data_IF_648409571821
#
_entry.id   IF_648409571821
#
_cell.length_a   1.000
_cell.length_b   1.000
_cell.length_c   1.000
_cell.angle_alpha   90.00
_cell.angle_beta   90.00
_cell.angle_gamma   90.00
#
_symmetry.space_group_name_H-M   'P 1'
#
loop_
_entity.id
_entity.type
_entity.pdbx_description
1 polymer ?
#
# COMPACT_ATOMS: atom_id res chain seq x y z
N UNK A 1 25.19 13.48 6.03
CA UNK A 1 24.21 11.97 5.71
C UNK A 1 23.14 12.85 5.42
N UNK A 2 22.12 11.82 4.38
CA UNK A 2 20.89 12.41 3.94
C UNK A 2 19.87 12.39 4.52
N UNK A 3 19.32 13.51 4.90
CA UNK A 3 17.84 13.94 5.86
C UNK A 3 16.53 13.37 4.63
N UNK A 4 15.62 11.90 5.45
CA UNK A 4 14.75 11.42 4.96
C UNK A 4 13.04 11.77 6.07
N UNK A 5 12.17 12.12 5.62
CA UNK A 5 11.08 12.39 6.00
C UNK A 5 10.14 11.27 5.56
N UNK A 6 9.86 10.58 6.38
CA UNK A 6 8.50 9.55 6.24
C UNK A 6 7.24 10.02 7.10
N UNK A 7 6.27 10.03 5.88
CA UNK A 7 5.36 10.17 6.77
C UNK A 7 4.24 8.69 6.79
N UNK A 8 3.36 8.87 7.50
CA UNK A 8 2.86 7.68 7.50
C UNK A 8 3.27 6.47 8.44
N UNK A 9 4.72 7.28 9.31
CA UNK A 9 5.89 6.67 9.72
C UNK A 9 5.90 4.96 10.49
N UNK A 10 4.26 5.27 11.80
CA UNK A 10 4.01 4.26 12.57
C UNK A 10 2.82 3.74 11.91
N UNK A 11 2.52 4.00 9.94
CA UNK A 11 1.57 2.46 9.57
C UNK A 11 2.40 1.36 9.38
N UNK A 12 1.93 0.37 9.19
CA UNK A 12 2.57 -1.15 8.64
C UNK A 12 3.37 -0.64 7.82
N UNK A 13 3.14 -0.32 6.73
CA UNK A 13 4.74 -0.13 5.09
C UNK A 13 5.76 0.90 6.08
N UNK A 14 4.89 1.93 7.05
CA UNK A 14 6.14 3.09 7.08
C UNK A 14 7.00 2.46 8.25
N UNK A 15 6.74 2.11 9.21
CA UNK A 15 7.64 1.36 10.28
C UNK A 15 8.86 0.23 9.29
N UNK A 16 8.58 0.00 8.28
CA UNK A 16 9.57 -0.68 7.87
C UNK A 16 10.86 0.06 6.98
N UNK A 17 9.77 1.27 6.49
CA UNK A 17 10.52 1.96 5.80
C UNK A 17 11.58 2.96 6.58
N UNK A 18 11.10 3.54 8.05
CA UNK A 18 11.82 3.89 8.83
C UNK A 18 13.13 2.96 8.91
N UNK A 19 12.59 1.71 9.54
CA UNK A 19 13.98 1.11 9.72
C UNK A 19 14.71 0.91 8.60
N UNK A 20 14.52 0.39 7.72
CA UNK A 20 15.08 0.56 6.16
C UNK A 20 16.06 1.41 6.03
N UNK A 21 15.88 2.66 6.16
CA UNK A 21 16.16 3.64 6.22
C UNK A 21 16.91 4.09 7.51
N UNK A 22 17.24 3.93 8.02
CA UNK A 22 18.23 4.09 9.62
C UNK A 22 19.50 2.67 9.06
N UNK A 23 19.42 1.94 8.65
CA UNK A 23 19.94 0.59 8.77
C UNK A 23 20.75 1.01 7.43
N UNK A 24 20.58 1.92 6.70
CA UNK A 24 21.70 2.06 5.58
C UNK A 24 21.79 3.62 5.38
N UNK A 25 21.95 3.81 6.80
CA UNK A 25 22.64 5.27 7.47
C UNK A 25 21.81 6.49 6.89
N UNK A 26 20.77 6.30 6.82
CA UNK A 26 20.03 8.18 6.61
C UNK A 26 19.31 8.47 8.08
N UNK A 27 19.57 9.76 8.16
CA UNK A 27 18.83 10.54 9.45
C UNK A 27 17.37 10.75 9.20
N UNK A 28 16.58 10.35 10.12
CA UNK A 28 15.19 10.13 9.63
C UNK A 28 14.01 10.50 10.68
N UNK A 29 13.30 10.97 9.91
CA UNK A 29 12.03 11.80 10.20
C UNK A 29 10.96 11.80 10.25
N UNK A 30 10.37 10.66 11.72
CA UNK A 30 9.34 9.62 11.64
C UNK A 30 8.31 10.50 11.62
N UNK A 31 7.36 10.97 11.13
CA UNK A 31 6.16 12.04 10.56
C UNK A 31 4.94 11.54 10.94
N UNK A 32 3.59 11.66 11.81
CA UNK A 32 2.45 10.82 11.79
C UNK A 32 2.05 11.41 13.52
N UNK A 33 0.76 11.24 13.21
CA UNK A 33 -0.49 12.14 13.57
C UNK A 33 -0.20 11.78 15.53
N UNK A 34 0.00 10.70 15.96
CA UNK A 34 -0.24 10.32 17.12
C UNK A 34 1.29 9.70 18.19
N UNK A 35 1.35 10.70 19.17
CA UNK A 35 2.54 10.74 19.44
C UNK A 35 3.37 9.10 20.51
N UNK A 36 1.98 8.48 20.75
CA UNK A 36 2.53 7.20 21.56
C UNK A 36 2.88 6.34 20.43
N UNK A 37 2.15 6.64 19.10
CA UNK A 37 2.42 5.34 18.03
C UNK A 37 3.95 5.44 17.51
N UNK A 38 4.15 7.11 17.47
CA UNK A 38 5.68 7.41 16.96
C UNK A 38 6.25 6.68 17.95
N UNK A 39 6.30 6.64 19.39
CA UNK A 39 7.30 6.27 20.22
C UNK A 39 7.20 4.86 20.32
N UNK A 40 6.16 4.77 19.72
CA UNK A 40 6.14 2.65 19.82
C UNK A 40 7.68 2.35 18.85
N UNK A 41 7.72 2.69 18.11
CA UNK A 41 8.42 2.87 16.78
C UNK A 41 10.26 3.02 17.26
N UNK A 42 10.25 3.55 18.57
CA UNK A 42 11.92 2.97 19.26
C UNK A 42 11.92 1.67 19.26
N UNK A 43 10.81 1.58 20.01
CA UNK A 43 10.70 0.28 20.91
C UNK A 43 10.83 -1.47 19.73
N UNK A 44 10.92 -0.81 18.15
CA UNK A 44 10.36 -1.66 17.05
C UNK A 44 11.76 -1.73 16.04
N UNK A 45 13.14 -1.10 16.43
CA UNK A 45 14.41 -0.67 16.14
C UNK A 45 14.12 0.35 15.50
N UNK A 46 13.72 1.44 15.98
CA UNK A 46 13.83 3.26 15.64
C UNK A 46 14.49 3.77 16.02
N UNK A 47 14.88 3.61 17.02
CA UNK A 47 15.60 4.33 18.36
C UNK A 47 16.30 5.43 18.16
N UNK A 48 16.73 5.57 16.78
CA UNK A 48 17.39 6.47 16.43
C UNK A 48 16.56 8.06 15.04
N UNK A 49 15.63 7.57 14.98
CA UNK A 49 14.60 8.00 14.13
C UNK A 49 14.22 9.22 15.02
N UNK A 50 14.34 10.53 14.27
CA UNK A 50 13.65 11.78 15.26
C UNK A 50 12.22 11.75 14.57
N UNK A 51 11.50 12.13 16.08
CA UNK A 51 9.33 12.25 16.28
C UNK A 51 9.22 13.02 15.80
N UNK A 52 8.67 13.67 14.64
CA UNK A 52 7.40 14.65 14.50
C UNK A 52 6.02 14.44 14.32
N UNK A 53 5.47 14.84 15.33
CA UNK A 53 4.17 14.84 15.99
C UNK A 53 3.61 15.76 14.97
N UNK A 54 2.67 15.67 14.15
CA UNK A 54 1.89 16.67 13.07
C UNK A 54 0.91 15.75 12.17
N UNK A 55 -0.08 16.53 11.19
CA UNK A 55 -0.80 16.17 10.27
C UNK A 55 -0.35 16.49 9.01
N UNK A 56 -0.39 16.02 7.79
CA UNK A 56 0.26 16.34 6.34
C UNK A 56 -0.84 16.89 5.82
N UNK A 57 -2.22 16.53 6.91
CA UNK A 57 -3.45 17.68 6.14
C UNK A 57 -3.18 18.97 6.48
N UNK A 58 -2.29 19.60 7.54
CA UNK A 58 -2.18 20.76 7.85
C UNK A 58 -0.88 21.29 7.12
N UNK A 59 -1.30 22.57 6.63
CA UNK A 59 -0.03 23.23 5.32
C UNK A 59 1.24 23.19 6.62
N UNK A 60 1.25 23.86 7.74
CA UNK A 60 1.77 24.38 8.94
C UNK A 60 2.78 23.13 9.29
N UNK A 61 2.05 21.79 9.54
CA UNK A 61 3.00 20.61 9.78
C UNK A 61 3.76 20.12 9.09
N UNK A 62 3.44 19.89 8.03
CA UNK A 62 4.30 19.48 7.04
C UNK A 62 5.32 20.23 6.25
N UNK A 63 4.98 21.36 6.26
CA UNK A 63 6.13 22.56 5.86
C UNK A 63 7.01 22.79 7.50
N UNK A 64 6.50 22.68 8.20
CA UNK A 64 7.60 22.57 9.65
C UNK A 64 8.33 21.45 9.01
N UNK A 65 7.32 19.70 9.76
CA UNK A 65 8.61 19.13 9.18
C UNK A 65 9.52 18.75 8.04
N UNK A 66 9.12 19.37 6.91
CA UNK A 66 9.64 18.82 5.56
C UNK A 66 11.45 20.29 6.03
N UNK A 67 11.14 21.11 6.74
CA UNK A 67 12.55 21.78 6.85
C UNK A 67 13.78 21.24 7.23
N UNK A 68 14.69 21.55 6.34
CA UNK A 68 16.14 20.61 6.52
C UNK A 68 15.91 19.32 6.10
N UNK A 69 15.20 18.88 4.91
CA UNK A 69 15.07 17.29 4.64
C UNK A 69 15.69 17.35 3.07
N UNK A 70 16.36 16.11 2.79
CA UNK A 70 16.75 16.23 1.22
C UNK A 70 15.41 15.25 0.98
N UNK A 71 14.70 14.47 1.25
CA UNK A 71 14.31 13.38 0.87
C UNK A 71 12.82 13.25 1.28
N UNK A 72 11.62 12.83 0.91
CA UNK A 72 10.59 13.00 1.34
C UNK A 72 10.06 11.49 1.07
N UNK A 73 9.46 10.07 1.88
CA UNK A 73 8.58 8.89 1.36
C UNK A 73 7.44 9.44 1.63
N UNK A 74 6.69 9.69 1.05
CA UNK A 74 4.85 10.00 1.28
C UNK A 74 4.25 8.77 1.63
N UNK A 75 3.90 8.25 2.33
CA UNK A 75 3.63 6.87 2.45
C UNK A 75 2.29 6.50 3.31
N UNK A 76 1.95 7.83 3.95
CA UNK A 76 0.48 8.66 5.11
C UNK A 76 -0.60 8.16 3.70
N UNK A 77 -1.61 7.69 3.84
CA UNK A 77 -2.65 7.54 3.29
C UNK A 77 -4.15 7.44 4.16
N UNK A 78 -5.57 7.25 3.54
CA UNK A 78 -6.12 7.15 4.07
C UNK A 78 -6.93 5.59 2.87
N UNK A 79 -5.68 4.10 3.18
CA UNK A 79 -6.34 3.26 2.58
C UNK A 79 -7.22 1.86 3.19
N UNK A 80 -8.73 2.28 3.34
CA UNK A 80 -9.47 1.71 3.80
C UNK A 80 -10.32 1.63 2.29
N UNK A 81 -11.07 0.95 2.33
CA UNK A 81 -11.84 0.17 0.69
C UNK A 81 -13.29 0.78 1.07
N UNK A 82 -13.70 1.08 2.57
CA UNK A 82 -14.85 1.91 1.82
C UNK A 82 -14.72 3.42 3.37
N UNK A 83 -15.50 4.10 3.23
CA UNK A 83 -15.83 5.41 3.84
C UNK A 83 -16.25 6.48 2.72
N UNK A 84 -16.44 7.59 3.76
CA UNK A 84 -16.84 9.13 2.28
C UNK A 84 -15.50 9.42 1.72
N UNK A 85 -16.53 10.06 0.60
CA UNK A 85 -15.53 10.41 -0.22
C UNK A 85 -14.80 11.82 -0.15
N UNK A 86 -15.30 12.31 0.54
CA UNK A 86 -14.84 13.85 0.83
C UNK A 86 -13.00 13.16 2.18
N UNK A 87 -13.16 12.36 2.70
CA UNK A 87 -11.96 12.09 3.70
C UNK A 87 -11.17 11.49 3.14
N UNK A 88 -11.09 10.71 1.76
CA UNK A 88 -10.42 10.37 0.81
C UNK A 88 -9.59 11.30 0.08
N UNK A 89 -10.80 12.25 -0.44
CA UNK A 89 -10.01 13.56 -1.14
C UNK A 89 -9.26 14.23 -0.42
N UNK A 90 -10.24 14.37 0.97
CA UNK A 90 -8.71 15.67 1.83
C UNK A 90 -7.70 14.94 2.29
N UNK A 91 -7.64 13.40 2.45
CA UNK A 91 -6.33 12.89 3.02
C UNK A 91 -5.35 12.77 1.84
N UNK A 92 -6.10 11.61 0.77
CA UNK A 92 -5.14 11.42 -0.26
C UNK A 92 -4.81 12.34 -1.37
N UNK A 93 -5.91 13.33 -1.51
CA UNK A 93 -5.31 14.58 -3.10
C UNK A 93 -4.78 15.41 -1.90
N UNK A 94 -5.50 16.60 -1.55
CA UNK A 94 -5.45 17.22 -1.26
C UNK A 94 -4.43 17.24 0.34
N UNK A 95 -4.22 16.46 1.17
CA UNK A 95 -3.03 15.82 1.89
C UNK A 95 -1.58 15.81 0.58
N UNK A 96 -1.36 15.03 -0.23
CA UNK A 96 -0.54 15.17 -0.79
C UNK A 96 0.04 16.39 -1.59
N UNK A 97 -1.51 17.53 -2.05
CA UNK A 97 -0.80 18.79 -3.07
C UNK A 97 0.20 19.49 -1.44
N UNK A 98 -0.65 19.56 0.02
CA UNK A 98 0.40 19.91 1.24
C UNK A 98 1.44 19.69 0.86
N UNK A 99 1.85 18.45 0.63
CA UNK A 99 3.31 17.72 0.97
C UNK A 99 3.85 17.87 -0.40
N UNK A 100 3.36 18.01 -1.48
CA UNK A 100 3.88 18.86 -2.55
C UNK A 100 4.56 20.22 -2.56
N UNK A 101 3.56 21.00 -1.88
CA UNK A 101 3.82 22.32 -1.38
C UNK A 101 4.98 22.56 -0.44
N UNK A 102 5.26 21.86 0.53
CA UNK A 102 5.64 21.84 1.28
C UNK A 102 7.21 21.34 1.27
N UNK A 103 7.30 20.07 0.15
CA UNK A 103 8.53 19.72 -0.49
C UNK A 103 8.91 21.22 -1.38
N UNK A 104 8.35 22.23 -2.14
CA UNK A 104 8.73 23.33 -2.90
C UNK A 104 9.28 23.99 -2.23
N UNK A 105 8.67 24.38 -1.14
CA UNK A 105 9.17 25.55 -0.12
C UNK A 105 10.12 25.21 0.17
N UNK A 106 10.72 24.43 1.18
CA UNK A 106 11.81 23.54 1.70
C UNK A 106 12.58 22.94 0.73
N UNK A 107 12.72 22.92 -1.05
CA UNK A 107 13.77 22.82 -1.87
C UNK A 107 13.99 21.21 -1.31
N UNK A 108 13.18 20.67 -1.31
CA UNK A 108 13.57 19.24 -1.24
C UNK A 108 13.81 18.41 -2.70
N UNK A 109 14.97 17.22 -2.43
CA UNK A 109 15.83 16.67 -3.96
C UNK A 109 14.68 15.98 -4.24
N UNK A 110 13.87 14.88 -3.87
CA UNK A 110 12.92 13.84 -4.53
C UNK A 110 11.59 14.06 -3.33
N UNK A 111 10.52 13.66 -4.10
CA UNK A 111 9.29 13.00 -3.08
C UNK A 111 9.32 11.84 -3.88
N UNK A 112 9.17 10.80 -2.98
CA UNK A 112 8.74 9.10 -3.36
C UNK A 112 7.65 9.30 -2.70
N UNK A 113 6.53 8.68 -3.99
CA UNK A 113 4.71 8.69 -3.27
C UNK A 113 4.51 7.05 -3.10
N UNK A 114 3.97 6.46 -2.39
CA UNK A 114 3.42 5.27 -2.12
C UNK A 114 2.06 5.29 -2.88
N UNK A 115 1.53 4.94 -4.24
CA UNK A 115 0.57 4.18 -4.88
C UNK A 115 0.29 3.56 -4.14
N UNK A 116 -0.85 2.78 -5.30
CA UNK A 116 -1.45 1.31 -4.72
C UNK A 116 -1.68 0.99 -6.23
N UNK A 117 -1.36 -0.39 -6.49
CA UNK A 117 -1.58 -1.10 -7.88
C UNK A 117 -3.62 -1.45 -8.02
N UNK A 118 -4.30 -1.32 -6.44
CA UNK A 118 -6.04 -1.07 -6.81
C UNK A 118 -6.34 -0.55 -7.58
N UNK A 119 -5.99 0.64 -8.52
CA UNK A 119 -5.58 1.23 -9.58
C UNK A 119 -6.24 0.81 -10.98
N UNK A 120 -5.71 -0.74 -10.93
CA UNK A 120 -5.73 -1.55 -11.94
C UNK A 120 -7.19 -2.73 -12.14
N UNK A 121 -8.28 -2.20 -10.70
CA UNK A 121 -8.84 -3.42 -10.48
C UNK A 121 -9.79 -2.92 -11.42
N UNK A 122 -10.79 -4.46 -11.50
CA UNK A 122 -11.55 -4.36 -12.64
C UNK A 122 -12.39 -5.56 -12.84
N UNK A 123 -13.31 -5.73 -13.72
CA UNK A 123 -13.68 -7.13 -13.57
C UNK A 123 -13.98 -8.43 -14.85
N UNK A 124 -12.09 -8.39 -14.98
CA UNK A 124 -11.72 -9.05 -15.66
C UNK A 124 -10.24 -9.65 -15.11
N UNK A 125 -9.43 -10.55 -15.83
CA UNK A 125 -8.28 -10.85 -15.56
C UNK A 125 -7.43 -10.22 -16.74
N UNK A 126 -6.20 -10.21 -15.78
CA UNK A 126 -5.10 -9.18 -16.31
C UNK A 126 -3.75 -9.75 -15.80
N UNK A 127 -3.15 -9.92 -16.71
CA UNK A 127 -1.81 -9.99 -16.48
C UNK A 127 -0.72 -9.41 -16.59
N UNK A 128 0.33 -9.53 -16.23
CA UNK A 128 1.82 -9.03 -16.43
C UNK A 128 1.53 -7.40 -16.79
N UNK A 129 0.71 -7.05 -16.14
CA UNK A 129 0.27 -5.44 -15.95
C UNK A 129 1.44 -4.38 -15.80
N UNK A 130 1.30 -3.52 -16.96
CA UNK A 130 2.76 -2.65 -16.92
C UNK A 130 2.37 -0.86 -16.16
N UNK A 131 2.62 -0.08 -16.19
CA UNK A 131 2.72 1.03 -14.98
C UNK A 131 1.61 2.48 -15.83
N UNK A 132 1.41 1.86 -17.05
CA UNK A 132 0.59 2.21 -18.14
C UNK A 132 -0.65 2.39 -18.40
N UNK A 133 -0.58 0.82 -18.09
CA UNK A 133 -2.26 0.36 -18.16
C UNK A 133 -3.14 0.18 -17.26
N UNK A 134 -3.22 1.16 -16.81
CA UNK A 134 -4.42 2.07 -15.66
C UNK A 134 -5.22 2.53 -16.86
N UNK A 135 -6.80 2.53 -16.09
CA UNK A 135 -7.85 3.11 -16.54
C UNK A 135 -7.77 4.56 -15.64
N UNK A 136 -7.70 5.77 -16.10
CA UNK A 136 -7.57 7.02 -15.52
C UNK A 136 -9.48 7.21 -15.14
N UNK A 137 -10.11 6.62 -15.75
CA UNK A 137 -11.73 7.05 -15.46
C UNK A 137 -12.31 5.75 -14.04
N UNK A 138 -11.23 5.11 -13.49
CA UNK A 138 -11.95 3.96 -12.26
C UNK A 138 -12.44 4.08 -11.11
N UNK A 139 -13.36 4.21 -11.07
CA UNK A 139 -14.10 4.68 -9.65
C UNK A 139 -14.65 3.51 -9.06
N UNK A 140 -14.22 2.38 -9.69
CA UNK A 140 -14.43 1.14 -8.77
C UNK A 140 -15.31 1.69 -7.04
N UNK A 141 -13.95 2.52 -6.57
CA UNK A 141 -14.22 3.08 -5.13
C UNK A 141 -13.65 3.77 -4.89
N UNK A 142 -13.88 4.81 -3.76
CA UNK A 142 -13.26 6.31 -3.61
C UNK A 142 -11.77 6.20 -3.63
N UNK A 143 -11.43 5.00 -2.90
CA UNK A 143 -9.96 5.14 -2.58
C UNK A 143 -9.14 4.96 -3.95
N UNK A 144 -9.48 3.99 -5.08
CA UNK A 144 -8.77 4.49 -6.14
C UNK A 144 -9.02 5.40 -7.03
N UNK A 145 -10.33 5.88 -7.20
CA UNK A 145 -10.05 7.57 -7.37
C UNK A 145 -9.09 8.42 -6.57
N UNK A 146 -9.18 8.26 -5.39
CA UNK A 146 -8.23 9.38 -4.74
C UNK A 146 -6.93 8.95 -4.96
N UNK A 147 -6.30 7.55 -5.45
CA UNK A 147 -5.04 7.57 -5.47
C UNK A 147 -4.99 8.05 -6.81
N UNK A 148 -5.54 7.85 -8.08
CA UNK A 148 -5.63 8.44 -9.37
C UNK A 148 -5.35 9.63 -9.63
N UNK A 149 -6.00 10.07 -8.94
CA UNK A 149 -6.22 11.94 -8.44
C UNK A 149 -5.24 12.34 -7.51
N UNK A 150 -4.06 11.99 -7.15
CA UNK A 150 -3.18 11.97 -6.46
C UNK A 150 -1.86 11.71 -6.92
N UNK A 151 -1.95 10.95 -7.65
CA UNK A 151 -0.71 10.47 -9.09
C UNK A 151 -0.70 11.64 -9.99
N UNK A 152 -1.85 12.10 -10.56
CA UNK A 152 -2.47 13.02 -11.03
C UNK A 152 -1.59 14.26 -10.99
N UNK A 153 -2.24 14.47 -9.03
CA UNK A 153 -1.03 16.06 -8.91
C UNK A 153 0.32 15.92 -9.34
N UNK A 154 0.64 14.64 -8.76
CA UNK A 154 2.04 14.67 -9.07
C UNK A 154 2.86 14.85 -10.43
N UNK A 155 2.53 14.39 -11.32
CA UNK A 155 2.08 14.40 -12.62
C UNK A 155 2.52 15.35 -13.48
N UNK A 156 1.49 16.54 -12.84
CA UNK A 156 1.47 18.11 -13.48
C UNK A 156 2.31 18.74 -13.27
N UNK A 157 2.30 18.30 -12.06
CA UNK A 157 3.16 19.52 -11.00
C UNK A 157 4.96 19.31 -11.88
N UNK A 158 5.72 20.34 -11.65
CA UNK A 158 7.06 20.13 -12.35
C UNK A 158 7.98 20.57 -11.25
N UNK A 159 7.66 20.96 -10.19
CA UNK A 159 8.15 21.88 -9.30
C UNK A 159 9.09 21.20 -8.33
N UNK A 160 9.18 19.82 -8.03
CA UNK A 160 9.59 19.09 -7.22
C UNK A 160 9.60 17.81 -8.03
N UNK A 161 11.38 16.79 -8.08
CA UNK A 161 11.34 15.55 -8.54
C UNK A 161 10.24 14.37 -8.07
N UNK A 162 9.30 14.23 -8.64
CA UNK A 162 8.52 12.96 -7.66
C UNK A 162 8.96 11.93 -8.24
N UNK A 163 8.96 10.18 -7.70
CA UNK A 163 8.91 9.00 -8.37
C UNK A 163 7.53 8.55 -7.54
N UNK A 164 6.75 7.33 -8.52
CA UNK A 164 5.81 6.98 -8.17
C UNK A 164 5.96 5.60 -7.56
N UNK A 165 5.59 5.01 -6.55
CA UNK A 165 5.43 2.93 -6.56
C UNK A 165 4.47 2.61 -6.13
N UNK A 166 3.99 1.75 -7.04
CA UNK A 166 2.75 0.75 -6.78
C UNK A 166 2.88 -0.03 -5.97
N UNK A 167 3.30 -0.90 -5.11
CA UNK A 167 3.18 -1.86 -3.98
C UNK A 167 2.20 -2.90 -3.92
N UNK A 168 1.98 -3.73 -4.43
CA UNK A 168 0.87 -4.86 -4.46
C UNK A 168 1.08 -6.08 -3.17
N UNK A 169 -0.36 -5.81 -2.55
CA UNK A 169 -0.72 -6.90 -1.70
C UNK A 169 0.60 -7.18 -0.68
N UNK A 170 0.83 -5.96 0.10
CA UNK A 170 1.60 -5.83 1.74
C UNK A 170 1.42 -7.00 2.51
N UNK A 171 2.18 -7.75 2.79
CA UNK A 171 1.94 -8.54 3.88
C UNK A 171 3.74 -8.31 4.65
N UNK A 172 3.24 -9.17 5.81
CA UNK A 172 4.45 -9.30 6.99
C UNK A 172 4.07 -9.13 8.20
N UNK A 173 5.26 -9.17 9.62
CA UNK A 173 4.92 -9.28 10.73
C UNK A 173 4.25 -7.56 11.02
N UNK A 174 2.85 -7.54 11.75
CA UNK A 174 2.10 -6.07 11.66
C UNK A 174 1.64 -5.73 10.94
N UNK A 175 1.17 -6.42 9.69
CA UNK A 175 0.08 -6.46 8.98
C UNK A 175 -1.70 -6.68 9.66
N UNK A 176 -2.09 -5.39 9.45
CA UNK A 176 -3.74 -5.42 9.87
C UNK A 176 -4.86 -5.76 8.91
N UNK A 177 -4.45 -5.60 7.53
CA UNK A 177 -5.03 -5.95 6.44
C UNK A 177 -5.31 -7.19 6.12
N UNK A 178 -4.54 -7.30 5.15
CA UNK A 178 -4.77 -9.27 4.49
C UNK A 178 -4.75 -9.93 5.27
N UNK A 179 -3.59 -10.77 5.48
CA UNK A 179 -3.74 -12.02 6.35
C UNK A 179 -4.95 -11.76 7.52
N UNK A 180 -5.04 -11.25 8.90
CA UNK A 180 -5.91 -11.28 9.70
C UNK A 180 -7.37 -10.95 9.19
N UNK A 181 -7.30 -10.46 8.05
CA UNK A 181 -9.27 -10.76 7.45
C UNK A 181 -8.86 -11.98 6.78
N UNK A 182 -7.89 -13.02 6.08
CA UNK A 182 -7.94 -14.37 5.79
C UNK A 182 -7.97 -15.07 6.89
N UNK A 183 -7.28 -15.11 8.24
CA UNK A 183 -7.55 -15.75 9.30
C UNK A 183 -9.26 -15.96 10.28
N UNK A 184 -9.59 -14.15 9.97
CA UNK A 184 -10.69 -13.86 10.57
C UNK A 184 -11.51 -15.05 9.84
N UNK A 185 -11.69 -14.26 8.35
CA UNK A 185 -12.89 -15.08 7.58
C UNK A 185 -12.75 -17.22 7.73
N UNK A 186 -11.26 -17.39 7.89
CA UNK A 186 -10.95 -19.08 8.35
C UNK A 186 -11.60 -19.31 9.42
N UNK A 187 -12.08 -18.99 10.30
CA UNK A 187 -12.13 -19.39 11.75
C UNK A 187 -14.04 -19.16 11.66
N UNK A 188 -14.41 -17.91 10.81
CA UNK A 188 -15.91 -17.75 10.74
C UNK A 188 -16.74 -18.45 10.20
N UNK A 189 -16.82 -18.40 8.39
CA UNK A 189 -17.62 -18.73 7.84
C UNK A 189 -16.39 -19.02 6.59
N UNK A 190 -15.37 -19.38 6.48
CA UNK A 190 -14.37 -20.10 5.63
C UNK A 190 -14.31 -18.72 4.37
N UNK A 191 -13.44 -19.18 3.69
CA UNK A 191 -12.56 -18.14 3.04
C UNK A 191 -13.17 -17.78 1.77
N UNK A 192 -14.05 -16.74 1.08
CA UNK A 192 -14.43 -16.85 0.23
C UNK A 192 -13.64 -17.43 -1.24
N UNK A 193 -13.65 -18.34 -1.98
CA UNK A 193 -13.16 -19.10 -3.31
C UNK A 193 -13.76 -18.87 -4.41
N UNK A 194 -13.41 -18.17 -5.12
CA UNK A 194 -13.95 -17.32 -6.68
C UNK A 194 -12.88 -18.58 -7.60
N UNK A 195 -13.94 -19.15 -8.28
CA UNK A 195 -13.37 -19.69 -9.56
C UNK A 195 -12.49 -20.70 -9.07
N UNK A 196 -12.62 -21.81 -8.17
CA UNK A 196 -11.68 -22.53 -7.58
C UNK A 196 -10.37 -21.94 -6.62
N UNK A 197 -10.12 -20.49 -6.65
CA UNK A 197 -9.30 -19.76 -6.29
C UNK A 197 -7.91 -20.10 -7.44
N UNK A 198 -8.17 -20.81 -8.73
CA UNK A 198 -7.34 -20.59 -9.65
C UNK A 198 -6.60 -19.14 -10.22
N UNK A 199 -7.07 -18.17 -9.89
CA UNK A 199 -6.58 -17.00 -10.10
C UNK A 199 -5.08 -16.76 -9.84
N UNK A 200 -4.45 -16.11 -10.86
CA UNK A 200 -2.99 -15.75 -10.19
C UNK A 200 -3.16 -14.09 -9.35
N UNK A 201 -2.41 -14.12 -8.94
CA UNK A 201 -2.22 -12.54 -7.71
C UNK A 201 -0.84 -12.43 -7.44
N UNK A 202 -0.42 -11.32 -7.53
CA UNK A 202 1.26 -10.81 -7.25
C UNK A 202 0.55 -10.30 -5.41
N UNK A 203 1.65 -10.88 -4.60
CA UNK A 203 1.68 -9.57 -3.14
C UNK A 203 3.26 -9.80 -2.96
N UNK A 204 3.26 -8.95 -1.93
CA UNK A 204 4.71 -8.64 -1.89
C UNK A 204 5.00 -8.34 -0.32
N UNK A 205 6.18 -9.22 0.31
CA UNK A 205 7.11 -8.58 1.28
C UNK A 205 6.90 -7.22 1.96
N UNK A 206 6.51 -6.85 2.93
CA UNK A 206 6.72 -5.58 3.24
C UNK A 206 8.20 -5.17 3.21
N UNK A 207 9.35 -5.90 3.54
CA UNK A 207 10.85 -5.62 3.55
C UNK A 207 10.88 -5.32 2.03
N UNK A 208 10.57 -6.10 1.45
CA UNK A 208 10.78 -5.96 -0.14
C UNK A 208 10.36 -4.36 -0.37
N UNK A 209 9.24 -4.11 -0.29
CA UNK A 209 8.33 -2.76 -0.81
C UNK A 209 9.38 -1.64 0.09
N UNK A 210 9.64 -1.65 1.32
CA UNK A 210 10.68 -0.80 1.82
C UNK A 210 11.96 -0.50 1.04
N UNK A 211 12.86 -1.77 1.01
CA UNK A 211 13.83 -1.71 -0.33
C UNK A 211 13.19 -1.15 -1.31
N UNK A 212 12.69 -0.92 -1.88
CA UNK A 212 12.24 -0.17 -3.64
C UNK A 212 11.88 1.16 -2.87
N UNK A 213 11.37 1.59 -1.60
CA UNK A 213 11.27 2.76 -1.64
C UNK A 213 12.68 3.61 -1.65
N UNK A 214 13.89 3.21 -0.35
CA UNK A 214 14.79 3.51 -0.49
C UNK A 214 15.53 3.31 -1.47
N UNK A 215 15.51 2.79 -2.43
CA UNK A 215 16.49 2.39 -4.05
C UNK A 215 15.37 3.64 -5.10
N UNK A 216 14.73 4.14 -4.47
CA UNK A 216 13.62 4.78 -5.22
C UNK A 216 14.39 6.20 -4.78
N UNK A 217 14.61 6.91 -3.80
CA UNK A 217 15.12 7.56 -2.84
C UNK A 217 17.03 8.08 -3.32
N UNK A 218 17.49 6.96 -4.18
CA UNK A 218 19.07 6.76 -4.22
C UNK A 218 19.10 6.72 -6.03
N UNK A 219 17.82 6.30 -6.79
CA UNK A 219 17.97 6.24 -8.38
C UNK A 219 17.83 8.11 -8.72
N UNK A 220 19.01 8.04 -9.60
CA UNK A 220 18.20 9.49 -10.22
C UNK A 220 17.78 8.63 -11.37
N UNK A 221 17.70 8.12 -12.05
CA UNK A 221 17.04 7.60 -13.12
C UNK A 221 15.64 7.34 -12.53
N UNK A 222 15.28 7.39 -11.67
CA UNK A 222 13.56 7.01 -10.97
C UNK A 222 12.89 8.46 -11.47
N UNK A 223 13.53 9.59 -11.35
CA UNK A 223 13.29 10.89 -11.17
C UNK A 223 11.64 11.27 -12.63
N UNK A 224 10.58 11.36 -11.99
CA UNK A 224 9.50 11.58 -13.16
C UNK A 224 8.52 9.90 -13.75
N UNK A 225 9.09 8.84 -12.74
CA UNK A 225 8.96 7.27 -13.23
C UNK A 225 7.97 7.10 -12.16
N UNK A 226 7.20 6.07 -12.14
CA UNK A 226 5.99 4.99 -11.82
C UNK A 226 6.72 3.96 -12.04
N UNK A 227 6.72 3.03 -11.03
CA UNK A 227 7.41 1.45 -10.98
C UNK A 227 5.89 0.73 -10.24
N UNK A 228 5.58 -0.41 -10.61
CA UNK A 228 5.27 -1.29 -10.34
C UNK A 228 5.54 -2.33 -9.26
N UNK A 229 5.59 -2.88 -7.82
CA UNK A 229 6.57 -3.24 -6.78
C UNK A 229 5.70 -4.68 -6.70
N UNK A 230 6.56 -5.60 -6.76
CA UNK A 230 5.70 -6.65 -5.92
C UNK A 230 6.92 -8.07 -5.64
N UNK A 231 6.39 -9.15 -4.87
CA UNK A 231 7.25 -10.01 -5.22
C UNK A 231 8.35 -11.17 -6.33
N UNK A 232 7.50 -10.65 -7.33
CA UNK A 232 7.89 -11.06 -8.71
C UNK A 232 7.73 -12.46 -9.14
N UNK A 233 6.61 -13.02 -8.02
CA UNK A 233 6.51 -14.64 -7.45
C UNK A 233 4.73 -15.06 -7.91
N UNK A 234 4.04 -14.50 -9.08
CA UNK A 234 2.67 -14.45 -9.11
C UNK A 234 2.39 -16.40 -8.57
N UNK A 235 1.20 -16.38 -8.01
CA UNK A 235 1.28 -17.32 -7.54
C UNK A 235 -0.64 -17.51 -7.56
N UNK A 236 -1.31 -19.04 -7.46
CA UNK A 236 -2.74 -19.13 -7.49
C UNK A 236 -3.07 -18.69 -5.83
N UNK A 237 -4.11 -17.62 -6.14
CA UNK A 237 -4.44 -17.43 -4.78
C UNK A 237 -4.47 -18.51 -3.62
N UNK A 238 -5.02 -19.63 -4.23
CA UNK A 238 -5.51 -20.85 -3.68
C UNK A 238 -4.02 -20.98 -2.57
N UNK A 239 -3.04 -21.53 -3.63
CA UNK A 239 -1.35 -21.88 -3.67
C UNK A 239 -1.60 -21.34 -2.50
N UNK A 240 -1.64 -19.71 -2.31
CA UNK A 240 -0.93 -18.67 -1.09
C UNK A 240 -1.74 -19.13 0.17
N UNK A 241 -2.84 -19.54 -0.09
CA UNK A 241 -3.47 -19.96 0.98
C UNK A 241 -2.79 -21.08 1.96
N UNK A 242 -3.16 -22.19 1.19
CA UNK A 242 -2.65 -23.55 1.72
C UNK A 242 -1.32 -23.19 1.93
N UNK A 243 0.08 -22.71 1.34
CA UNK A 243 0.76 -22.20 2.24
C UNK A 243 1.18 -21.33 3.28
N UNK A 244 0.33 -20.51 3.05
CA UNK A 244 0.24 -19.67 4.79
C UNK A 244 -0.61 -20.53 5.94
N UNK A 245 -1.75 -21.08 5.61
CA UNK A 245 -1.96 -21.33 6.69
C UNK A 245 -1.68 -22.89 7.24
N UNK A 246 -0.92 -23.62 6.18
CA UNK A 246 0.06 -24.63 6.50
C UNK A 246 0.88 -24.22 7.57
N UNK A 247 1.83 -23.08 7.55
CA UNK A 247 1.90 -22.46 8.20
C UNK A 247 1.79 -22.05 9.60
N UNK A 248 0.89 -21.55 9.73
CA UNK A 248 0.29 -21.43 10.49
C UNK A 248 -0.29 -22.68 11.72
N UNK A 249 -0.07 -23.64 11.12
CA UNK A 249 -0.52 -24.80 12.17
C UNK A 249 -2.34 -24.71 11.40
N UNK A 250 -2.96 -24.19 10.76
CA UNK A 250 -4.03 -24.33 10.80
C UNK A 250 -4.72 -25.28 9.10
N UNK A 251 -5.85 -25.72 9.23
CA UNK A 251 -6.74 -25.77 8.07
C UNK A 251 -7.30 -24.74 7.24
N UNK A 252 -6.95 -24.64 5.88
CA UNK A 252 -7.97 -23.56 5.57
C UNK A 252 -9.14 -23.84 4.93
N UNK A 253 -10.37 -23.56 5.55
CA UNK A 253 -11.70 -23.65 4.85
C UNK A 253 -12.06 -22.98 3.69
N UNK A 254 -13.16 -23.24 3.13
CA UNK A 254 -12.74 -22.55 1.46
C UNK A 254 -14.83 -22.76 1.81
N UNK A 255 -15.12 -21.13 1.38
CA UNK A 255 -16.31 -20.70 0.80
C UNK A 255 -16.59 -20.36 -0.64
N UNK A 256 -16.97 -21.74 -1.40
CA UNK A 256 -17.08 -21.53 -2.82
C UNK A 256 -18.79 -20.85 -2.83
N UNK A 257 -18.28 -19.94 -3.50
CA UNK A 257 -19.18 -18.57 -3.91
C UNK A 257 -19.18 -18.47 -5.98
N UNK A 258 -20.14 -18.09 -6.48
CA UNK A 258 -20.08 -17.76 -7.57
C UNK A 258 -20.23 -16.26 -7.94
N UNK A 259 -19.20 -15.97 -8.39
CA UNK A 259 -18.50 -14.39 -8.44
C UNK A 259 -19.62 -13.74 -9.03
N UNK A 260 -20.43 -13.95 -10.19
CA UNK A 260 -21.28 -13.12 -10.83
C UNK A 260 -22.33 -12.72 -9.85
N UNK A 261 -22.63 -13.56 -8.86
CA UNK A 261 -24.05 -13.28 -8.10
C UNK A 261 -23.54 -12.44 -7.05
N UNK A 262 -22.91 -12.88 -6.22
CA UNK A 262 -21.58 -12.16 -5.21
C UNK A 262 -21.12 -10.98 -5.89
N UNK A 263 -20.91 -10.20 -6.98
CA UNK A 263 -20.71 -9.19 -7.55
C UNK A 263 -22.25 -8.32 -6.99
N UNK A 264 -23.32 -8.76 -7.86
CA UNK A 264 -24.31 -8.65 -7.64
C UNK A 264 -24.93 -7.87 -6.37
N UNK A 265 -25.05 -8.62 -5.36
CA UNK A 265 -24.87 -9.19 -3.83
C UNK A 265 -23.79 -7.37 -3.42
N UNK A 266 -23.29 -7.37 -3.80
CA UNK A 266 -21.93 -6.06 -3.45
C UNK A 266 -22.10 -4.91 -3.99
N UNK A 267 -23.12 -5.09 -4.74
CA UNK A 267 -23.57 -4.09 -5.89
C UNK A 267 -24.97 -3.17 -4.83
N UNK A 268 -25.52 -4.07 -4.88
CA UNK A 268 -27.02 -3.91 -4.15
C UNK A 268 -26.22 -3.28 -2.76
N UNK A 269 -25.51 -3.98 -2.16
CA UNK A 269 -25.23 -3.73 -0.39
C UNK A 269 -24.42 -2.43 -0.18
N UNK A 270 -23.56 -1.87 -1.32
CA UNK A 270 -23.11 -1.02 -1.49
C UNK A 270 -23.82 0.40 -1.31
N UNK A 271 -25.05 0.19 -2.16
CA UNK A 271 -26.03 1.19 -2.46
C UNK A 271 -27.03 1.14 -1.34
N UNK A 272 -27.17 0.02 -0.47
CA UNK A 272 -27.89 0.16 0.68
C UNK A 272 -27.43 1.17 1.40
N UNK A 273 -26.24 1.11 2.09
CA UNK A 273 -25.20 1.39 2.78
C UNK A 273 -24.59 2.68 2.68
N UNK A 274 -24.73 3.09 1.26
CA UNK A 274 -25.09 4.74 0.96
C UNK A 274 -26.33 5.43 1.35
N UNK A 275 -27.49 4.55 0.87
CA UNK A 275 -28.58 5.45 1.07
C UNK A 275 -29.17 5.53 2.32
N UNK A 276 -28.69 4.49 3.23
CA UNK A 276 -29.10 4.64 4.54
C UNK A 276 -28.16 4.90 5.35
N UNK A 277 -26.96 5.37 4.71
CA UNK A 277 -25.62 6.06 5.80
C UNK A 277 -25.44 5.10 6.52
N UNK A 278 -25.12 3.78 6.80
CA UNK A 278 -25.05 2.85 7.41
C UNK A 278 -23.82 2.67 7.93
N UNK A 279 -23.27 2.79 9.07
CA UNK A 279 -21.85 2.82 9.85
C UNK A 279 -21.14 1.24 9.69
N UNK A 280 -20.03 1.78 9.38
CA UNK A 280 -18.65 0.67 9.08
C UNK A 280 -18.75 -0.06 7.52
N UNK A 281 -18.00 -0.80 6.79
CA UNK A 281 -17.96 -1.15 5.64
C UNK A 281 -18.95 -2.73 5.40
N UNK A 282 -19.66 -2.26 4.24
CA UNK A 282 -20.18 -3.68 3.77
C UNK A 282 -19.63 -5.07 4.11
N UNK A 283 -20.37 -6.40 4.25
CA UNK A 283 -19.84 -7.73 3.86
C UNK A 283 -18.87 -7.81 3.10
N UNK A 284 -19.68 -7.07 1.86
CA UNK A 284 -18.79 -7.54 0.56
C UNK A 284 -18.72 -5.96 -0.60
N UNK A 285 -17.97 -5.74 -0.79
CA UNK A 285 -17.70 -4.61 -1.99
C UNK A 285 -17.41 -5.07 -3.16
N UNK A 286 -17.82 -4.25 -4.14
CA UNK A 286 -17.26 -4.87 -5.63
C UNK A 286 -15.47 -4.72 -5.81
N UNK A 287 -14.99 -3.52 -5.07
CA UNK A 287 -14.02 -3.76 -4.97
C UNK A 287 -13.15 -4.91 -4.60
N UNK A 288 -13.50 -5.95 -3.51
CA UNK A 288 -13.18 -7.23 -2.47
C UNK A 288 -13.57 -8.13 -3.76
N UNK A 289 -14.23 -7.79 -4.74
CA UNK A 289 -14.91 -9.06 -5.12
C UNK A 289 -14.16 -9.01 -6.53
N UNK A 290 -13.65 -8.02 -7.07
CA UNK A 290 -12.56 -7.88 -7.78
C UNK A 290 -11.22 -7.93 -7.66
N UNK A 291 -10.77 -7.94 -6.48
CA UNK A 291 -9.51 -8.35 -6.27
C UNK A 291 -9.16 -9.75 -5.60
N UNK A 292 -10.49 -10.57 -4.93
CA UNK A 292 -9.80 -11.97 -4.84
C UNK A 292 -10.76 -12.99 -5.63
N UNK A 293 -11.79 -12.52 -7.09
CA UNK A 293 -12.28 -12.96 -8.01
C UNK A 293 -11.83 -13.38 -9.25
N UNK A 294 -10.45 -11.97 -9.46
CA UNK A 294 -9.91 -12.28 -10.79
C UNK A 294 -8.09 -12.26 -10.93
N UNK A 295 -7.70 -12.56 -11.65
CA UNK A 295 -6.26 -12.89 -11.69
C UNK A 295 -5.43 -11.46 -12.16
N UNK A 296 -4.87 -10.94 -11.39
CA UNK A 296 -4.01 -9.65 -11.67
C UNK A 296 -2.87 -10.04 -11.00
N UNK A 297 -1.76 -10.10 -11.66
CA UNK A 297 -0.16 -9.49 -11.73
C UNK A 297 0.22 -8.11 -12.34
N UNK A 298 1.39 -8.08 -12.13
CA UNK A 298 2.09 -6.81 -12.40
C UNK A 298 3.73 -7.28 -12.95
N UNK A 299 3.85 -5.95 -13.85
CA UNK A 299 5.59 -6.80 -14.90
C UNK A 299 5.88 -5.63 -13.50
N UNK A 300 7.19 -5.81 -13.13
CA UNK A 300 7.82 -5.49 -12.68
C UNK A 300 9.61 -4.89 -13.16
N UNK A 301 9.77 -5.23 -14.56
CA UNK A 301 11.03 -5.59 -15.20
C UNK A 301 11.69 -4.15 -15.30
N UNK A 302 10.92 -3.13 -15.01
CA UNK A 302 10.98 -1.47 -15.37
C UNK A 302 11.73 -1.27 -13.81
N UNK A 303 10.91 -1.62 -12.41
CA UNK A 303 11.65 -1.64 -11.24
C UNK A 303 12.98 -2.54 -11.28
N UNK A 304 12.99 -3.42 -11.78
CA UNK A 304 13.99 -4.06 -11.81
C UNK A 304 15.64 -3.36 -12.68
N UNK A 305 15.20 -3.19 -13.79
CA UNK A 305 15.73 -2.45 -14.73
C UNK A 305 16.43 -0.87 -14.28
N UNK A 306 15.78 -0.16 -13.87
CA UNK A 306 15.63 1.37 -13.24
C UNK A 306 16.06 1.56 -11.83
N UNK A 307 15.36 0.67 -11.09
CA UNK A 307 15.87 0.95 -9.57
C UNK A 307 17.02 -0.25 -9.41
N UNK A 308 17.15 -1.31 -9.90
CA UNK A 308 18.32 -2.23 -9.48
C UNK A 308 17.52 -3.22 -8.46
N UNK A 309 16.06 -2.86 -8.50
CA UNK A 309 14.88 -3.76 -7.35
C UNK A 309 15.09 -4.82 -7.70
N UNK A 310 15.26 -5.81 -6.75
CA UNK A 310 15.55 -7.48 -6.25
C UNK A 310 14.39 -7.61 -5.13
N UNK A 311 13.64 -8.13 -5.15
CA UNK A 311 13.10 -8.95 -3.99
C UNK A 311 14.30 -9.41 -2.92
N UNK A 312 14.47 -8.98 -1.61
CA UNK A 312 15.26 -9.82 -1.13
C UNK A 312 14.75 -11.05 0.00
N UNK A 313 13.06 -10.93 0.61
CA UNK A 313 12.72 -11.99 1.03
C UNK A 313 11.42 -12.33 -0.14
N UNK A 314 11.76 -13.88 -0.74
CA UNK A 314 10.72 -14.31 -0.96
C UNK A 314 9.31 -14.44 -0.39
N UNK A 315 8.01 -15.21 -0.56
CA UNK A 315 7.22 -15.35 -0.57
C UNK A 315 7.13 -16.15 0.50
N UNK A 316 7.64 -17.27 0.50
CA UNK A 316 7.79 -18.56 1.23
C UNK A 316 8.08 -18.53 2.58
N UNK A 317 9.37 -17.36 2.34
CA UNK A 317 9.91 -16.87 3.70
C UNK A 317 9.37 -15.77 4.07
N UNK A 318 8.50 -15.28 3.91
CA UNK A 318 7.72 -13.69 4.34
C UNK A 318 6.39 -14.31 4.89
N UNK A 319 6.11 -15.51 4.63
CA UNK A 319 5.02 -16.64 5.02
C UNK A 319 5.43 -17.35 6.02
N UNK A 320 6.26 -17.82 6.17
CA UNK A 320 7.07 -18.28 7.54
C UNK A 320 7.32 -17.29 8.73
N UNK A 321 8.10 -16.10 7.91
CA UNK A 321 7.99 -15.25 9.02
C UNK A 321 7.04 -14.72 9.92
N UNK A 322 6.00 -14.36 8.95
CA UNK A 322 4.62 -13.99 9.71
C UNK A 322 3.79 -14.79 11.02
N UNK A 323 4.20 -15.92 10.26
CA UNK A 323 3.43 -17.27 11.01
C UNK A 323 4.40 -17.60 12.38
N UNK A 324 5.65 -16.87 12.30
CA UNK A 324 6.26 -17.47 13.46
C UNK A 324 6.22 -15.77 14.81
N UNK A 325 5.89 -15.16 13.64
CA UNK A 325 5.49 -13.81 14.60
C UNK A 325 4.13 -13.78 15.25
N UNK A 326 3.37 -14.81 14.89
CA UNK A 326 1.81 -14.86 15.18
C UNK A 326 1.42 -16.09 16.47
N UNK A 327 2.75 -16.65 16.44
CA UNK A 327 3.20 -17.38 18.03
C UNK A 327 3.76 -16.98 18.79
#
# INVERSE_FOLDING_TARGET
>A
MSRVLVTGAYGFLGRYVVRELLAYGYEVVAFGRKRDKLEALRADGAEAAELFVGDFCRQEDITAATKGVDFVIHAGALSTVWGKRSDFMETNVRGTQRVVRACKQNKVKRLVFVSSPSIYAGKCDRLNIREEDYDASNRLNYYIESKILAEKVLREQRSVPCVILRPRGLFGIGDSSIIPRLIKANRRSGIPLFRGGHNLVDITCVENAALALRLAVESEAAVGQVYNITNGEPQEFRAILEELFRALGETPRYLRLPLGLLYGVATLSERVYRLFRLDGEPPFTRYTICMLGYSQTLNIEKAERELGYRPIVSLRTGIRKYAKGER
#
